data_IF_927508149354
#
_entry.id   IF_927508149354
#
_cell.length_a   1.000
_cell.length_b   1.000
_cell.length_c   1.000
_cell.angle_alpha   90.00
_cell.angle_beta   90.00
_cell.angle_gamma   90.00
#
_symmetry.space_group_name_H-M   'P 1'
#
loop_
_entity.id
_entity.type
_entity.pdbx_description
1 polymer ?
#
# COMPACT_ATOMS: atom_id res chain seq x y z
N UNK A 1 22.34 -0.73 51.54
CA UNK A 1 21.60 -0.77 52.06
C UNK A 1 19.92 -2.41 51.99
N UNK A 2 20.15 -2.51 53.13
CA UNK A 2 19.53 -3.76 53.15
C UNK A 2 18.44 -4.08 52.63
N UNK A 3 18.04 -5.31 52.27
CA UNK A 3 16.61 -5.55 51.95
C UNK A 3 15.47 -5.58 52.78
N UNK A 4 15.57 -5.43 53.79
CA UNK A 4 14.29 -5.23 54.91
C UNK A 4 14.46 -3.49 55.11
N UNK A 5 15.59 -2.87 55.06
CA UNK A 5 15.13 -1.27 54.87
C UNK A 5 14.67 -0.86 53.71
N UNK A 6 14.32 -1.25 52.87
CA UNK A 6 14.00 -1.57 51.32
C UNK A 6 12.31 -2.12 51.71
N UNK A 7 12.18 -2.86 51.85
CA UNK A 7 10.69 -3.40 52.55
C UNK A 7 9.83 -2.73 53.58
N UNK A 8 10.57 -2.09 54.66
CA UNK A 8 10.04 -1.04 55.25
C UNK A 8 9.80 0.56 54.65
N UNK A 9 10.78 0.68 53.74
CA UNK A 9 10.78 1.85 53.00
C UNK A 9 9.43 2.24 51.95
N UNK A 10 8.80 0.91 51.68
CA UNK A 10 7.93 0.63 50.42
C UNK A 10 6.88 0.56 51.21
N UNK A 11 6.70 0.59 52.43
CA UNK A 11 5.60 -0.42 53.20
C UNK A 11 4.64 1.47 53.82
N UNK A 12 5.95 1.70 53.89
CA UNK A 12 5.86 3.27 54.11
C UNK A 12 5.27 4.11 53.05
N UNK A 13 6.49 4.32 52.26
CA UNK A 13 5.71 5.06 50.96
C UNK A 13 3.80 4.55 50.76
N UNK A 14 3.63 3.11 50.24
CA UNK A 14 2.55 2.56 50.50
C UNK A 14 1.13 2.89 51.48
N UNK A 15 1.70 3.66 52.58
CA UNK A 15 1.03 4.70 54.27
C UNK A 15 0.70 5.75 53.58
N UNK A 16 1.92 6.61 53.49
CA UNK A 16 2.26 7.57 53.08
C UNK A 16 1.43 8.13 51.96
N UNK A 17 1.28 7.14 51.02
CA UNK A 17 0.48 7.69 49.48
C UNK A 17 -0.74 8.27 49.03
N UNK A 18 -1.03 9.17 48.98
CA UNK A 18 -2.69 9.66 49.31
C UNK A 18 -3.49 8.45 48.65
N UNK A 19 -4.55 8.34 48.98
CA UNK A 19 -5.78 7.24 48.79
C UNK A 19 -6.06 7.71 47.47
N UNK A 20 -6.45 7.11 46.63
CA UNK A 20 -6.46 6.81 44.96
C UNK A 20 -7.96 7.88 44.92
N UNK A 21 -8.91 7.76 45.92
CA UNK A 21 -10.00 9.31 45.62
C UNK A 21 -9.77 10.54 45.89
N UNK A 22 -8.91 10.76 47.04
CA UNK A 22 -7.78 11.97 47.26
C UNK A 22 -7.38 12.81 45.72
N UNK A 23 -6.20 11.76 45.30
CA UNK A 23 -5.46 11.85 43.99
C UNK A 23 -6.45 12.78 42.97
N UNK A 24 -7.63 11.52 42.73
CA UNK A 24 -8.55 12.07 41.75
C UNK A 24 -9.59 13.22 41.92
N UNK A 25 -9.99 13.46 43.10
CA UNK A 25 -10.34 14.82 43.57
C UNK A 25 -9.66 16.25 43.39
N UNK A 26 -7.70 15.90 43.87
CA UNK A 26 -6.90 16.57 43.81
C UNK A 26 -6.32 17.55 42.17
N UNK A 27 -6.89 15.91 41.16
CA UNK A 27 -6.39 16.06 39.51
C UNK A 27 -7.66 16.57 39.23
N UNK A 28 -9.19 16.56 39.65
CA UNK A 28 -10.00 17.44 39.29
C UNK A 28 -10.18 18.40 39.79
N UNK A 29 -9.79 19.21 40.68
CA UNK A 29 -10.01 20.62 41.31
C UNK A 29 -9.04 21.41 40.69
N UNK A 30 -7.74 20.87 40.42
CA UNK A 30 -6.60 20.82 39.29
C UNK A 30 -6.80 21.72 38.01
N UNK A 31 -7.19 20.61 37.52
CA UNK A 31 -8.01 20.65 36.37
C UNK A 31 -9.25 21.46 35.99
N UNK A 32 -10.21 21.71 36.55
CA UNK A 32 -10.84 23.14 36.83
C UNK A 32 -10.54 24.26 37.44
N UNK A 33 -9.96 24.33 38.27
CA UNK A 33 -8.97 25.46 38.66
C UNK A 33 -7.96 26.28 36.98
N UNK A 34 -7.32 25.11 36.33
CA UNK A 34 -6.49 25.28 34.73
C UNK A 34 -7.58 25.71 33.78
N UNK A 35 -9.05 25.91 34.12
CA UNK A 35 -9.93 25.97 33.04
C UNK A 35 -10.31 25.04 32.19
N UNK A 36 -9.71 23.45 32.54
CA UNK A 36 -9.90 22.35 31.62
C UNK A 36 -10.83 22.06 32.17
N UNK A 37 -11.96 21.95 31.43
CA UNK A 37 -13.49 21.18 32.01
C UNK A 37 -13.09 19.43 31.96
N UNK A 38 -13.06 18.83 33.13
CA UNK A 38 -13.01 17.37 32.95
C UNK A 38 -14.10 17.31 32.09
N UNK A 39 -13.88 16.69 30.17
CA UNK A 39 -14.30 16.16 29.84
C UNK A 39 -14.27 14.34 29.99
N UNK A 40 -14.88 13.79 29.72
CA UNK A 40 -14.81 12.04 29.86
C UNK A 40 -13.93 11.83 28.58
N UNK A 41 -13.89 12.89 27.11
CA UNK A 41 -12.52 12.77 26.16
C UNK A 41 -11.07 12.92 26.33
N UNK A 42 -11.09 13.66 27.82
CA UNK A 42 -10.06 13.96 28.53
C UNK A 42 -8.93 12.50 29.08
N UNK A 43 -9.54 11.70 29.60
CA UNK A 43 -9.09 10.33 29.49
C UNK A 43 -8.94 9.15 28.74
N UNK A 44 -9.11 9.53 27.49
CA UNK A 44 -9.09 9.15 26.44
C UNK A 44 -7.82 9.23 25.49
N UNK A 45 -7.18 10.43 26.24
CA UNK A 45 -6.38 11.70 24.95
C UNK A 45 -5.25 11.06 24.88
N UNK A 46 -4.32 10.31 25.70
CA UNK A 46 -3.21 9.82 25.92
C UNK A 46 -3.37 8.12 25.67
N UNK A 47 -4.23 7.48 25.34
CA UNK A 47 -4.30 6.28 24.90
C UNK A 47 -4.54 6.85 23.22
N UNK A 48 -5.42 7.74 22.46
CA UNK A 48 -5.68 7.61 21.67
C UNK A 48 -4.02 8.68 20.85
N UNK A 49 -3.89 9.12 21.55
CA UNK A 49 -2.31 9.36 20.74
C UNK A 49 -1.48 8.84 20.30
N UNK A 50 -1.19 7.56 21.63
CA UNK A 50 -0.29 6.10 21.62
C UNK A 50 -0.82 5.97 20.27
N UNK A 51 -2.25 5.41 19.90
CA UNK A 51 -2.52 4.78 19.10
C UNK A 51 -2.23 5.50 17.32
N UNK A 52 -2.97 6.82 17.16
CA UNK A 52 -2.60 7.72 16.60
C UNK A 52 -1.66 7.92 16.00
N UNK A 53 -0.19 7.36 17.01
CA UNK A 53 1.39 7.65 16.51
C UNK A 53 1.68 6.41 16.32
N UNK A 54 1.37 5.05 16.60
CA UNK A 54 1.27 3.74 16.29
C UNK A 54 1.05 3.29 14.96
N UNK A 55 -0.19 3.86 14.36
CA UNK A 55 -0.89 4.68 13.26
C UNK A 55 -0.40 5.19 12.23
N UNK A 56 0.02 6.09 12.49
CA UNK A 56 1.32 7.18 11.85
C UNK A 56 2.51 6.69 11.10
N UNK A 57 3.03 6.30 12.63
CA UNK A 57 4.61 5.05 12.03
C UNK A 57 4.47 4.11 11.52
N UNK A 58 3.43 3.01 11.83
CA UNK A 58 3.32 2.16 10.97
C UNK A 58 2.59 2.05 9.49
N UNK A 59 1.52 3.12 9.81
CA UNK A 59 0.67 3.49 8.41
C UNK A 59 1.54 4.16 7.20
N UNK A 60 2.10 4.81 7.35
CA UNK A 60 2.83 5.76 7.02
C UNK A 60 4.32 4.99 6.71
N UNK A 61 4.68 4.60 7.06
CA UNK A 61 6.18 3.85 6.90
C UNK A 61 5.96 2.34 6.25
N UNK A 62 5.21 1.60 6.72
CA UNK A 62 4.85 -0.24 5.98
C UNK A 62 3.93 0.36 5.25
N UNK A 63 2.69 0.90 5.59
CA UNK A 63 1.99 1.44 4.45
C UNK A 63 2.29 2.24 2.73
N UNK A 64 2.89 3.07 3.03
CA UNK A 64 3.48 3.35 1.73
C UNK A 64 4.65 2.48 1.18
N UNK A 65 5.72 2.03 1.69
CA UNK A 65 6.16 1.18 1.18
C UNK A 65 5.51 -0.60 0.49
N UNK A 66 4.32 -1.00 1.23
CA UNK A 66 3.08 -2.16 1.31
C UNK A 66 2.69 -1.31 -0.11
N UNK A 67 2.55 -0.11 -0.59
CA UNK A 67 1.75 0.36 -1.51
C UNK A 67 2.28 0.34 -2.83
N UNK A 68 3.63 0.98 -2.52
CA UNK A 68 4.91 0.96 -3.66
C UNK A 68 5.13 -0.04 -3.92
N UNK A 69 5.90 -0.95 -3.17
CA UNK A 69 6.78 -2.01 -3.52
C UNK A 69 6.02 -3.17 -4.63
N UNK A 70 6.65 -3.21 -6.10
CA UNK A 70 6.22 -4.45 -6.59
C UNK A 70 6.27 -5.77 -6.05
N UNK A 71 7.32 -5.61 -5.00
CA UNK A 71 7.56 -7.18 -4.29
C UNK A 71 6.59 -7.98 -3.50
N UNK A 72 5.61 -6.46 -3.10
CA UNK A 72 4.49 -6.88 -2.18
C UNK A 72 3.07 -7.41 -3.23
N UNK A 73 3.38 -8.95 -3.88
CA UNK A 73 2.65 -9.91 -4.29
C UNK A 73 2.07 -10.39 -3.47
N UNK A 74 0.89 -11.55 -3.78
CA UNK A 74 -0.03 -12.41 -3.28
C UNK A 74 0.61 -13.46 -2.55
N UNK A 75 0.22 -13.22 -1.49
CA UNK A 75 1.16 -14.76 -0.36
C UNK A 75 2.43 -13.13 0.74
N UNK A 76 2.88 -12.25 0.11
CA UNK A 76 3.43 -11.40 1.04
C UNK A 76 2.41 -11.10 2.50
N UNK A 77 3.00 -10.80 3.48
CA UNK A 77 2.50 -10.15 5.05
C UNK A 77 1.51 -8.69 4.41
N UNK A 78 2.46 -8.03 3.74
CA UNK A 78 1.56 -6.96 3.80
C UNK A 78 0.50 -6.83 2.40
N UNK A 79 0.40 -7.62 1.93
CA UNK A 79 -0.20 -7.92 0.49
C UNK A 79 -1.75 -7.26 1.11
N UNK A 80 -2.56 -7.95 2.08
CA UNK A 80 -3.58 -7.02 2.62
C UNK A 80 -3.82 -5.76 2.89
N UNK A 81 -2.59 -5.23 3.18
CA UNK A 81 -2.48 -3.57 3.32
C UNK A 81 -2.68 -2.97 1.95
N UNK A 82 -1.92 -3.61 1.15
CA UNK A 82 -1.34 -2.99 0.34
C UNK A 82 -3.19 -2.75 -0.64
N UNK A 83 -3.89 -4.01 -0.95
CA UNK A 83 -5.46 -4.23 -1.32
C UNK A 83 -5.76 -3.55 -1.19
N UNK A 84 -6.16 -3.14 0.55
CA UNK A 84 -6.98 -2.14 1.33
C UNK A 84 -6.72 -0.66 0.72
N UNK A 85 -5.04 -0.65 0.47
CA UNK A 85 -5.23 1.36 0.22
C UNK A 85 -5.43 1.01 -1.70
N UNK A 86 -5.41 0.26 -2.17
CA UNK A 86 -5.95 0.18 -3.59
C UNK A 86 -7.23 0.39 -3.40
N UNK A 87 -7.67 -0.53 -2.73
CA UNK A 87 -9.45 -0.06 -2.77
C UNK A 87 -10.05 0.95 -2.54
N UNK A 88 -9.14 1.83 -1.30
CA UNK A 88 -9.25 2.94 -0.67
C UNK A 88 -9.49 4.24 -2.14
N UNK A 89 -8.52 4.26 -2.77
CA UNK A 89 -7.93 4.74 -3.75
C UNK A 89 -8.85 4.52 -5.32
N UNK A 90 -9.42 3.83 -5.26
CA UNK A 90 -10.51 3.03 -7.01
C UNK A 90 -11.81 3.68 -6.16
N UNK A 91 -12.00 3.45 -4.59
CA UNK A 91 -13.38 4.47 -4.01
C UNK A 91 -13.25 5.82 -4.39
N UNK A 92 -12.06 6.43 -4.23
CA UNK A 92 -12.08 7.78 -4.66
C UNK A 92 -11.91 8.13 -6.21
N UNK A 93 -11.50 7.50 -7.13
CA UNK A 93 -11.39 7.39 -8.15
C UNK A 93 -12.48 7.25 -8.65
N UNK A 94 -13.69 6.71 -8.56
CA UNK A 94 -14.89 6.47 -8.82
C UNK A 94 -15.67 8.17 -9.07
N UNK A 95 -15.03 8.54 -8.14
CA UNK A 95 -15.72 10.19 -8.50
C UNK A 95 -15.71 10.96 -9.72
N UNK A 96 -14.78 10.01 -11.10
CA UNK A 96 -14.94 10.52 -12.18
C UNK A 96 -14.51 9.76 -13.07
N UNK A 97 -14.64 9.59 -14.25
CA UNK A 97 -14.47 8.57 -15.55
C UNK A 97 -12.72 8.48 -15.65
N UNK A 98 -12.35 10.03 -15.38
CA UNK A 98 -10.82 10.40 -16.47
C UNK A 98 -10.03 9.86 -14.88
N UNK A 99 -10.66 9.79 -13.78
CA UNK A 99 -9.69 9.56 -12.87
C UNK A 99 -9.84 7.90 -12.82
N UNK A 100 -11.27 7.55 -12.58
CA UNK A 100 -11.08 5.81 -12.79
C UNK A 100 -10.34 5.59 -14.02
N UNK A 101 -10.21 6.12 -15.08
CA UNK A 101 -8.98 5.60 -16.25
C UNK A 101 -7.89 6.26 -15.62
N UNK A 102 -7.42 6.70 -14.99
CA UNK A 102 -6.05 7.11 -14.96
C UNK A 102 -6.07 5.92 -13.61
N UNK A 103 -6.77 5.58 -12.85
CA UNK A 103 -6.19 4.78 -11.83
C UNK A 103 -6.02 3.43 -12.63
N UNK A 104 -7.11 2.87 -13.06
CA UNK A 104 -6.79 1.76 -13.81
C UNK A 104 -5.72 1.44 -14.88
N UNK A 105 -5.65 2.76 -15.73
CA UNK A 105 -4.24 2.46 -16.62
C UNK A 105 -2.80 2.11 -15.24
N UNK A 106 -2.76 2.94 -14.24
CA UNK A 106 -1.89 3.07 -13.46
C UNK A 106 -1.46 1.41 -12.55
N UNK A 107 -2.81 1.05 -12.70
CA UNK A 107 -2.97 -0.15 -12.04
C UNK A 107 -2.46 -1.79 -12.95
N UNK A 108 -2.68 -1.33 -14.25
CA UNK A 108 -2.08 -2.16 -15.21
C UNK A 108 -0.61 -2.39 -15.49
N UNK A 109 0.03 -1.20 -15.13
CA UNK A 109 1.49 -0.66 -15.10
C UNK A 109 2.22 -1.68 -13.94
N UNK A 110 1.41 -1.37 -12.60
CA UNK A 110 1.72 -1.85 -11.33
C UNK A 110 1.62 -3.63 -11.50
N UNK A 111 0.84 -4.23 -12.10
CA UNK A 111 0.21 -5.53 -12.03
C UNK A 111 1.80 -6.16 -12.88
N UNK A 112 1.79 -5.71 -14.02
CA UNK A 112 2.81 -5.62 -14.70
C UNK A 112 4.32 -5.37 -14.12
N UNK A 113 4.96 -4.87 -13.58
CA UNK A 113 6.19 -4.77 -12.67
C UNK A 113 6.02 -5.31 -11.44
N UNK A 114 4.73 -6.04 -10.70
CA UNK A 114 4.34 -6.89 -9.48
C UNK A 114 5.23 -8.66 -10.57
N UNK A 115 4.27 -8.63 -11.80
CA UNK A 115 4.86 -9.95 -12.61
C UNK A 115 6.66 -10.38 -12.72
N UNK A 116 6.76 -8.73 -12.91
CA UNK A 116 8.33 -9.15 -13.36
C UNK A 116 9.04 -8.77 -12.18
N UNK A 117 9.00 -8.90 -10.75
CA UNK A 117 9.12 -9.56 -9.70
C UNK A 117 9.31 -10.74 -8.88
N UNK A 118 8.52 -11.54 -9.97
CA UNK A 118 8.09 -12.93 -9.48
C UNK A 118 8.85 -13.75 -10.13
N UNK A 119 9.85 -14.42 -9.06
CA UNK A 119 10.68 -15.71 -9.57
C UNK A 119 10.05 -16.65 -10.35
N UNK A 120 10.03 -17.08 -11.69
CA UNK A 120 9.37 -18.28 -12.05
C UNK A 120 9.94 -19.45 -12.27
N UNK A 121 11.25 -19.37 -11.53
CA UNK A 121 12.29 -20.81 -11.95
C UNK A 121 10.93 -21.90 -11.12
N UNK A 122 10.18 -21.42 -9.98
CA UNK A 122 9.63 -22.49 -9.29
C UNK A 122 7.68 -22.24 -9.55
N UNK A 123 7.36 -23.82 -10.13
CA UNK A 123 6.23 -24.31 -10.83
C UNK A 123 5.02 -23.07 -10.02
N UNK A 124 5.47 -23.27 -8.56
CA UNK A 124 3.88 -22.08 -7.74
C UNK A 124 4.10 -21.04 -7.79
N UNK A 125 4.93 -20.38 -8.14
CA UNK A 125 5.30 -19.09 -8.17
C UNK A 125 4.80 -18.39 -10.01
N UNK A 126 4.73 -19.58 -10.74
CA UNK A 126 4.38 -19.53 -12.06
C UNK A 126 2.42 -19.15 -12.31
N UNK A 127 2.39 -19.78 -11.13
CA UNK A 127 0.63 -19.88 -11.16
C UNK A 127 0.37 -18.34 -10.47
N UNK A 128 1.11 -18.15 -9.66
CA UNK A 128 1.01 -16.16 -9.22
C UNK A 128 1.23 -15.51 -10.20
N UNK A 129 2.11 -15.51 -10.96
CA UNK A 129 2.54 -14.34 -12.25
C UNK A 129 1.06 -14.87 -12.88
N UNK A 130 0.66 -15.56 -13.21
CA UNK A 130 -0.40 -15.79 -14.11
C UNK A 130 -1.73 -15.26 -13.98
N UNK A 131 -1.74 -15.33 -12.30
CA UNK A 131 -3.03 -14.51 -11.93
C UNK A 131 -2.64 -12.95 -11.95
N UNK A 132 -1.46 -12.15 -11.54
CA UNK A 132 -0.91 -10.87 -11.86
C UNK A 132 -1.20 -10.45 -12.75
N UNK A 133 -0.87 -11.28 -14.05
CA UNK A 133 -1.15 -10.98 -15.44
C UNK A 133 -2.66 -11.09 -15.83
N UNK A 134 -3.41 -11.93 -14.82
CA UNK A 134 -4.85 -11.83 -15.51
C UNK A 134 -5.74 -10.51 -14.65
N UNK A 135 -4.86 -10.53 -13.41
CA UNK A 135 -5.31 -8.66 -13.05
C UNK A 135 -4.76 -7.60 -13.59
N UNK A 136 -3.73 -7.33 -14.24
CA UNK A 136 -3.32 -6.76 -15.28
C UNK A 136 -4.64 -6.39 -16.41
N UNK A 137 -4.75 -7.85 -16.69
CA UNK A 137 -6.15 -7.71 -17.83
C UNK A 137 -6.82 -7.56 -17.59
N UNK A 138 -7.54 -7.94 -16.13
CA UNK A 138 -9.01 -7.15 -15.66
C UNK A 138 -9.23 -5.59 -15.52
N UNK A 139 -7.61 -4.71 -15.07
CA UNK A 139 -7.47 -3.74 -14.81
C UNK A 139 -7.89 -2.97 -16.55
N UNK A 140 -6.47 -3.40 -17.47
CA UNK A 140 -6.96 -2.41 -18.68
C UNK A 140 -8.64 -3.04 -19.23
N UNK A 141 -9.24 -3.88 -18.87
CA UNK A 141 -10.58 -3.54 -19.33
C UNK A 141 -11.50 -2.56 -18.69
N UNK A 142 -11.49 -2.77 -17.19
CA UNK A 142 -11.90 -0.98 -16.70
C UNK A 142 -11.40 -0.31 -16.72
N UNK A 143 -9.93 0.00 -17.38
CA UNK A 143 -9.56 0.95 -17.85
C UNK A 143 -9.78 1.78 -19.20
N UNK A 144 -10.80 0.30 -20.40
CA UNK A 144 -11.22 0.77 -21.47
C UNK A 144 -12.50 1.06 -21.11
N UNK A 145 -13.34 0.46 -20.27
CA UNK A 145 -15.22 0.82 -19.89
C UNK A 145 -14.93 2.46 -19.59
N UNK A 146 -13.63 3.03 -18.38
CA UNK A 146 -13.84 4.07 -18.27
C UNK A 146 -13.73 5.42 -18.94
N UNK A 147 -12.47 4.91 -20.00
CA UNK A 147 -11.87 5.76 -20.96
C UNK A 147 -12.95 6.18 -22.02
N UNK A 148 -13.83 4.90 -22.06
CA UNK A 148 -15.18 5.10 -23.27
C UNK A 148 -16.04 6.06 -22.44
N UNK A 149 -16.12 6.25 -21.34
CA UNK A 149 -16.72 7.34 -20.79
C UNK A 149 -16.75 9.01 -20.52
N UNK A 150 -15.09 9.24 -20.98
CA UNK A 150 -14.58 10.28 -20.55
C UNK A 150 -14.74 10.79 -22.00
N UNK A 151 -15.48 12.27 -22.14
CA UNK A 151 -16.03 13.25 -22.70
C UNK A 151 -14.12 13.45 -23.76
N UNK A 152 -14.19 13.49 -25.40
CA UNK A 152 -13.44 13.64 -26.02
C UNK A 152 -12.46 14.80 -25.95
N UNK A 153 -12.89 15.91 -24.94
CA UNK A 153 -11.99 16.73 -24.92
C UNK A 153 -11.18 16.74 -23.50
N UNK A 154 -11.06 15.81 -22.62
CA UNK A 154 -10.52 15.58 -21.59
C UNK A 154 -9.79 14.69 -21.65
N UNK A 155 -7.74 15.02 -21.31
CA UNK A 155 -7.35 14.18 -21.54
C UNK A 155 -7.17 13.07 -20.23
N UNK A 156 -6.63 12.06 -20.66
CA UNK A 156 -6.78 10.73 -19.34
C UNK A 156 -4.94 11.11 -19.09
N UNK A 157 -4.61 11.97 -17.73
CA UNK A 157 -3.56 11.96 -17.08
C UNK A 157 -2.98 10.78 -16.24
N UNK A 158 -2.77 9.41 -16.88
CA UNK A 158 -2.09 8.40 -16.34
C UNK A 158 -0.16 8.67 -16.20
N UNK A 159 0.14 8.72 -15.13
CA UNK A 159 1.26 8.60 -15.90
C UNK A 159 2.10 7.45 -15.34
N UNK A 160 1.97 6.57 -16.57
CA UNK A 160 2.60 4.99 -17.02
C UNK A 160 3.50 5.20 -18.21
N UNK A 161 4.85 4.39 -17.53
CA UNK A 161 5.74 4.11 -18.67
C UNK A 161 5.27 4.16 -20.39
N UNK A 162 6.41 4.53 -20.97
CA UNK A 162 5.65 4.47 -22.14
C UNK A 162 5.46 3.41 -22.96
N UNK A 163 5.98 2.27 -22.49
CA UNK A 163 5.90 0.90 -23.03
C UNK A 163 5.04 0.33 -22.68
N UNK A 164 4.28 0.50 -21.43
CA UNK A 164 3.33 -0.01 -20.92
C UNK A 164 1.83 0.35 -21.48
N UNK A 165 2.28 2.12 -22.11
CA UNK A 165 1.24 2.85 -22.45
C UNK A 165 0.49 2.51 -24.28
N UNK A 166 1.71 2.40 -24.68
CA UNK A 166 1.65 1.72 -25.91
C UNK A 166 0.64 0.48 -26.61
N UNK A 167 1.05 -0.75 -25.52
CA UNK A 167 0.37 -1.56 -25.59
C UNK A 167 -1.22 -1.49 -24.98
N UNK A 168 -1.52 -0.62 -24.24
CA UNK A 168 -2.91 -0.04 -23.65
C UNK A 168 -3.49 0.08 -25.02
N UNK A 169 -2.61 1.32 -25.52
CA UNK A 169 -3.10 1.57 -27.04
C UNK A 169 -3.62 0.91 -27.83
N UNK A 170 -2.76 0.07 -28.69
CA UNK A 170 -2.64 -0.56 -28.84
C UNK A 170 -3.85 -1.76 -29.05
N UNK A 171 -4.25 -2.51 -27.73
CA UNK A 171 -5.32 -3.23 -27.58
C UNK A 171 -6.46 -2.48 -27.26
N UNK A 172 -6.72 -1.27 -27.16
CA UNK A 172 -7.63 -0.06 -27.30
C UNK A 172 -8.52 -0.43 -28.41
N UNK A 173 -7.40 -0.05 -29.14
CA UNK A 173 -7.62 0.16 -30.72
C UNK A 173 -7.27 -0.69 -31.84
N UNK A 174 -7.07 -1.98 -30.91
CA UNK A 174 -7.19 -3.35 -32.16
C UNK A 174 -8.48 -4.12 -32.82
N UNK A 175 -9.85 -3.02 -32.33
CA UNK A 175 -10.98 -3.59 -33.13
C UNK A 175 -11.64 -4.55 -32.96
N UNK A 176 -10.21 -5.91 -32.18
CA UNK A 176 -10.77 -6.87 -31.72
C UNK A 176 -12.09 -7.23 -30.27
N UNK A 177 -12.90 -8.91 -30.12
CA UNK A 177 -13.26 -8.77 -29.50
C UNK A 177 -12.60 -8.77 -27.72
N UNK A 178 -13.87 -8.82 -27.09
CA UNK A 178 -13.27 -8.42 -25.30
C UNK A 178 -12.48 -9.75 -24.99
N UNK A 179 -12.42 -10.52 -25.25
CA UNK A 179 -12.14 -12.07 -25.27
C UNK A 179 -10.35 -12.06 -26.28
N UNK A 180 -10.66 -11.77 -27.37
CA UNK A 180 -9.16 -10.92 -28.35
C UNK A 180 -8.22 -10.24 -27.58
N UNK A 181 -8.91 -9.34 -27.03
CA UNK A 181 -8.32 -8.06 -26.81
C UNK A 181 -7.51 -8.14 -25.31
N UNK A 182 -7.90 -9.32 -24.71
CA UNK A 182 -7.93 -9.87 -23.26
C UNK A 182 -6.43 -11.28 -23.65
N UNK A 183 -6.15 -11.77 -24.77
CA UNK A 183 -5.86 -12.66 -24.86
C UNK A 183 -4.25 -11.94 -25.47
N UNK A 184 -4.62 -10.98 -26.58
CA UNK A 184 -3.86 -10.15 -27.21
C UNK A 184 -2.80 -9.27 -25.78
N UNK A 185 -3.26 -8.67 -24.92
CA UNK A 185 -2.72 -7.90 -24.28
C UNK A 185 -1.96 -8.88 -23.04
N UNK A 186 -2.47 -9.81 -22.75
CA UNK A 186 -1.80 -11.23 -22.39
C UNK A 186 -0.33 -11.27 -22.63
N UNK A 187 -0.39 -11.82 -24.07
CA UNK A 187 0.51 -12.27 -24.45
C UNK A 187 2.16 -10.72 -24.85
N UNK A 188 1.64 -9.89 -24.91
CA UNK A 188 2.18 -9.09 -24.75
C UNK A 188 3.06 -8.10 -23.68
N UNK A 189 2.42 -8.50 -22.87
CA UNK A 189 2.55 -8.39 -21.42
C UNK A 189 3.45 -9.14 -20.65
N UNK A 190 3.83 -10.82 -21.06
CA UNK A 190 4.59 -11.47 -21.08
C UNK A 190 5.37 -11.61 -22.00
N UNK A 191 5.75 -10.91 -23.04
CA UNK A 191 6.43 -11.11 -24.26
C UNK A 191 7.44 -9.27 -23.20
N UNK A 192 6.74 -8.62 -22.84
CA UNK A 192 7.67 -7.33 -22.16
C UNK A 192 7.97 -7.40 -20.30
N UNK A 193 7.30 -8.74 -19.84
CA UNK A 193 7.94 -8.92 -18.94
C UNK A 193 9.77 -9.75 -19.12
N UNK A 194 9.24 -10.33 -19.83
CA UNK A 194 10.36 -11.48 -20.55
C UNK A 194 11.80 -10.65 -21.03
N UNK A 195 11.21 -9.40 -21.73
CA UNK A 195 12.26 -8.93 -22.49
C UNK A 195 13.20 -8.04 -21.19
N UNK A 196 11.81 -7.49 -20.33
CA UNK A 196 12.54 -6.77 -19.00
C UNK A 196 13.56 -7.50 -18.10
N UNK A 197 13.19 -8.74 -18.32
CA UNK A 197 13.90 -9.65 -16.99
C UNK A 197 15.54 -9.81 -17.77
N UNK A 198 15.35 -10.29 -19.04
CA UNK A 198 16.75 -10.45 -19.87
C UNK A 198 17.23 -9.65 -19.78
N UNK A 199 16.81 -8.22 -20.11
CA UNK A 199 16.99 -6.72 -19.83
C UNK A 199 18.23 -6.82 -18.46
N UNK A 200 17.76 -7.22 -17.37
CA UNK A 200 17.92 -7.12 -15.77
C UNK A 200 19.38 -7.87 -15.83
N UNK A 201 19.20 -9.04 -16.40
CA UNK A 201 19.73 -10.18 -15.96
C UNK A 201 21.45 -9.58 -16.86
N UNK A 202 21.28 -9.24 -18.14
CA UNK A 202 22.33 -8.48 -18.73
C UNK A 202 23.01 -8.02 -18.12
N UNK A 203 22.38 -6.38 -17.39
CA UNK A 203 23.01 -5.87 -16.61
C UNK A 203 23.67 -5.63 -14.90
N UNK A 204 22.96 -6.84 -14.71
CA UNK A 204 23.87 -7.85 -13.19
C UNK A 204 24.80 -8.19 -14.20
N UNK A 205 24.98 -9.15 -14.96
CA UNK A 205 26.42 -9.76 -15.50
C UNK A 205 27.28 -9.01 -16.28
N UNK A 206 27.26 -7.90 -16.47
CA UNK A 206 27.92 -6.64 -16.62
C UNK A 206 28.31 -5.83 -15.78
N UNK A 207 27.86 -5.75 -14.49
CA UNK A 207 28.45 -5.22 -13.47
C UNK A 207 29.05 -6.38 -12.73
N UNK A 208 28.31 -7.10 -12.67
CA UNK A 208 29.81 -8.14 -12.10
C UNK A 208 31.36 -8.54 -12.70
N UNK A 209 31.11 -8.08 -14.50
CA UNK A 209 32.48 -8.50 -14.82
C UNK A 209 33.36 -7.26 -14.73
N UNK A 210 32.29 -5.85 -14.36
CA UNK A 210 32.80 -4.51 -13.81
C UNK A 210 33.99 -4.45 -12.65
N UNK A 211 33.31 -5.16 -11.58
CA UNK A 211 33.71 -5.15 -10.31
C UNK A 211 34.84 -6.19 -10.19
N UNK A 212 34.77 -7.20 -11.11
CA UNK A 212 36.00 -8.01 -11.03
C UNK A 212 37.72 -7.62 -11.55
N UNK A 213 37.54 -6.67 -12.47
CA UNK A 213 38.34 -5.64 -13.00
C UNK A 213 39.41 -4.92 -12.52
#
# INVERSE_FOLDING_TARGET
MDWITRVKLSSLRRRLSPRRAFRSALYARLATEAGVAPSPMSRLRPAAVGICSVLLVFGAGAGAYAYESPQVVEGHPLYPMKTGLERAEAAIATGSPERAAAFHAKMVERRIEEAETIDTDVERKQEVEEKVIEKAADALERYSEAASRVQSDKPIRAKVKPEVGEIIKRVRESGHSREEKRREFKEEARRLIKERREARHDEREKNQREDRH
#
